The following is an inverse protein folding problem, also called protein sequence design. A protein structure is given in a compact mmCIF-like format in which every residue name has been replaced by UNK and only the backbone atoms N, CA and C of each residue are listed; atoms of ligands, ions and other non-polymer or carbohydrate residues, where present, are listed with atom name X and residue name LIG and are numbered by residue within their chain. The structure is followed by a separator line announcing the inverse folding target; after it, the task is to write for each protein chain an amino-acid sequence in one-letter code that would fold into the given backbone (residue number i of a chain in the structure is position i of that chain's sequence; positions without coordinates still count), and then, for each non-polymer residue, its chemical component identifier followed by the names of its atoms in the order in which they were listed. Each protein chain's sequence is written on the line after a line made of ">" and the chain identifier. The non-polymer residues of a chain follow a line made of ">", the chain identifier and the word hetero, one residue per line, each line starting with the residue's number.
data_IF_803534256487
#
_entry.id   IF_803534256487
#
_cell.length_a   1.000
_cell.length_b   1.000
_cell.length_c   1.000
_cell.angle_alpha   90.00
_cell.angle_beta   90.00
_cell.angle_gamma   90.00
#
_symmetry.space_group_name_H-M   'P 1'
#
loop_
_entity.id
_entity.type
_entity.pdbx_description
1 polymer ?
#
# COMPACT_ATOMS: atom_id res chain seq x y z
N UNK A 1 16.23 -21.27 -25.54
CA UNK A 1 16.05 -19.97 -24.77
C UNK A 1 14.95 -19.97 -23.34
N UNK A 2 15.09 -19.66 -22.18
CA UNK A 2 14.52 -19.06 -20.93
C UNK A 2 13.62 -18.20 -21.40
N UNK A 3 12.41 -19.01 -21.02
CA UNK A 3 11.02 -18.00 -21.32
C UNK A 3 11.30 -17.53 -19.91
N UNK A 4 10.95 -15.69 -19.52
CA UNK A 4 10.68 -15.48 -18.14
C UNK A 4 9.23 -15.45 -17.98
N UNK A 5 9.28 -15.74 -16.96
CA UNK A 5 7.67 -16.13 -16.21
C UNK A 5 7.32 -14.91 -15.80
N UNK A 6 6.40 -15.08 -16.00
CA UNK A 6 5.13 -13.95 -15.68
C UNK A 6 4.27 -13.84 -15.10
N UNK A 7 3.16 -13.38 -14.78
CA UNK A 7 1.89 -13.21 -14.03
C UNK A 7 0.60 -11.93 -14.46
N UNK A 8 -0.20 -11.92 -14.68
CA UNK A 8 -1.24 -11.23 -15.10
C UNK A 8 -1.64 -10.36 -14.00
N UNK A 9 -1.59 -8.99 -14.63
CA UNK A 9 -1.94 -7.83 -13.08
C UNK A 9 -3.31 -7.31 -13.53
N UNK A 10 -3.75 -7.93 -12.70
CA UNK A 10 -5.43 -7.66 -12.77
C UNK A 10 -5.93 -6.02 -12.92
N UNK A 11 -5.28 -5.10 -12.10
CA UNK A 11 -4.66 -3.71 -12.18
C UNK A 11 -4.31 -3.21 -13.18
N UNK A 12 -3.35 -3.52 -14.09
CA UNK A 12 -2.63 -2.95 -14.87
C UNK A 12 -3.26 -3.80 -16.57
N UNK A 13 -3.94 -5.28 -16.43
CA UNK A 13 -4.57 -5.81 -17.59
C UNK A 13 -3.32 -6.00 -17.94
N UNK A 14 -2.57 -6.50 -17.79
CA UNK A 14 -1.33 -7.09 -18.74
C UNK A 14 -0.66 -8.06 -17.92
N UNK A 15 0.40 -8.77 -19.16
CA UNK A 15 1.10 -9.96 -18.56
C UNK A 15 2.61 -8.90 -17.68
N UNK A 16 3.01 -9.44 -16.89
CA UNK A 16 3.84 -8.18 -16.34
C UNK A 16 5.26 -9.51 -15.81
N UNK A 17 5.96 -9.23 -16.00
CA UNK A 17 7.39 -9.93 -15.14
C UNK A 17 7.22 -10.57 -13.73
N UNK A 18 7.39 -11.52 -13.87
CA UNK A 18 7.34 -11.80 -11.82
C UNK A 18 8.60 -12.19 -11.45
N UNK A 19 8.71 -11.14 -11.01
CA UNK A 19 10.14 -10.59 -10.04
C UNK A 19 10.01 -10.72 -8.98
N UNK A 20 10.68 -10.71 -7.75
CA UNK A 20 10.45 -10.94 -6.86
C UNK A 20 9.17 -9.92 -6.16
N UNK A 21 9.84 -9.03 -6.24
CA UNK A 21 8.87 -7.87 -5.86
C UNK A 21 7.26 -7.88 -6.39
N UNK A 22 7.33 -8.31 -7.97
CA UNK A 22 5.89 -8.50 -8.28
C UNK A 22 5.20 -9.54 -7.52
N UNK A 23 5.65 -10.65 -6.99
CA UNK A 23 5.61 -11.87 -6.45
C UNK A 23 4.47 -10.92 -4.81
N UNK A 24 5.35 -10.41 -4.54
CA UNK A 24 4.68 -9.53 -3.08
C UNK A 24 3.26 -8.74 -3.41
N UNK A 25 3.60 -8.07 -4.31
CA UNK A 25 2.28 -6.99 -4.96
C UNK A 25 1.35 -7.74 -5.42
N UNK A 26 1.35 -8.74 -6.31
CA UNK A 26 0.43 -9.55 -6.19
C UNK A 26 -0.72 -10.41 -5.53
N UNK A 27 0.60 -11.01 -4.34
CA UNK A 27 -0.15 -11.08 -3.17
C UNK A 27 -0.99 -10.62 -2.54
N UNK A 28 -0.20 -9.01 -2.07
CA UNK A 28 -0.87 -8.09 -1.56
C UNK A 28 -2.03 -7.68 -2.50
N UNK A 29 -2.62 -7.53 -3.82
CA UNK A 29 -3.48 -7.48 -4.33
C UNK A 29 -4.61 -8.66 -4.23
N UNK A 30 -4.36 -9.82 -3.93
CA UNK A 30 -5.17 -10.77 -3.74
C UNK A 30 -5.72 -10.55 -2.04
N UNK A 31 -4.67 -10.13 -0.95
CA UNK A 31 -5.12 -9.98 0.52
C UNK A 31 -6.37 -8.78 0.58
N UNK A 32 -5.79 -8.00 -0.71
CA UNK A 32 -6.83 -6.78 -0.70
C UNK A 32 -8.32 -7.18 -0.88
N UNK A 33 -8.45 -7.63 -2.25
CA UNK A 33 -9.58 -8.13 -2.71
C UNK A 33 -10.19 -9.12 -1.85
N UNK A 34 -9.80 -10.05 -1.54
CA UNK A 34 -10.28 -11.65 -0.98
C UNK A 34 -10.36 -11.30 0.78
N UNK A 35 -9.37 -10.66 1.15
CA UNK A 35 -9.53 -10.55 2.78
C UNK A 35 -9.84 -8.92 3.39
N UNK A 36 -9.54 -8.01 2.98
CA UNK A 36 -9.54 -6.81 3.30
C UNK A 36 -11.50 -6.34 2.35
N UNK A 37 -11.40 -6.96 1.30
CA UNK A 37 -12.94 -6.74 0.40
C UNK A 37 -12.31 -5.35 -0.15
N UNK A 38 -11.53 -4.94 -0.67
CA UNK A 38 -11.47 -3.76 -1.41
C UNK A 38 -11.65 -4.01 -2.63
N UNK A 39 -12.78 -3.33 -3.09
CA UNK A 39 -13.20 -3.95 -4.83
C UNK A 39 -11.80 -3.44 -5.94
N UNK A 40 -11.44 -3.89 -6.80
CA UNK A 40 -10.65 -4.24 -7.48
C UNK A 40 -10.35 -2.86 -8.65
N UNK A 41 -11.70 -2.13 -8.37
CA UNK A 41 -11.50 -0.67 -9.41
C UNK A 41 -11.41 0.11 -8.67
N UNK A 42 -11.16 -0.20 -7.42
CA UNK A 42 -10.62 0.91 -6.50
C UNK A 42 -8.87 1.13 -6.16
N UNK A 43 -8.59 -0.09 -6.75
CA UNK A 43 -6.94 -0.35 -6.68
C UNK A 43 -6.46 0.12 -8.18
N UNK A 44 -4.99 1.51 -7.74
CA UNK A 44 -4.34 1.37 -8.47
C UNK A 44 -3.07 0.89 -8.74
N UNK A 45 -2.03 -0.17 -9.24
CA UNK A 45 -0.79 -0.36 -9.41
C UNK A 45 0.24 0.80 -9.58
N UNK A 46 1.48 0.72 -9.28
CA UNK A 46 2.34 1.50 -9.59
C UNK A 46 1.82 3.16 -10.10
N UNK A 47 1.00 3.43 -8.93
CA UNK A 47 0.14 4.90 -8.74
C UNK A 47 1.70 5.84 -9.03
N UNK A 48 1.72 6.97 -10.19
CA UNK A 48 2.76 8.21 -9.99
C UNK A 48 1.68 9.72 -9.69
N UNK A 49 2.45 10.04 -8.50
CA UNK A 49 1.83 11.05 -8.54
C UNK A 49 2.87 12.34 -8.02
N UNK A 50 2.67 13.51 -8.35
CA UNK A 50 3.04 14.86 -8.21
C UNK A 50 2.86 15.58 -7.09
N UNK A 51 3.11 16.01 -5.86
CA UNK A 51 2.45 16.74 -4.81
C UNK A 51 3.86 18.11 -4.97
N UNK A 52 3.57 18.92 -5.43
CA UNK A 52 4.22 20.67 -5.22
C UNK A 52 5.49 19.65 -6.84
N UNK A 53 6.77 20.41 -6.37
CA UNK A 53 8.11 19.52 -7.58
C UNK A 53 8.61 18.11 -7.55
N UNK A 54 7.68 17.29 -6.33
CA UNK A 54 8.40 15.69 -6.02
C UNK A 54 7.55 15.54 -6.26
N UNK A 55 7.98 14.00 -6.59
CA UNK A 55 7.60 13.34 -7.70
C UNK A 55 7.29 11.56 -7.04
N UNK A 56 6.29 11.11 -6.64
CA UNK A 56 6.11 10.09 -5.71
C UNK A 56 5.03 9.19 -6.70
N UNK A 57 5.77 7.82 -5.90
CA UNK A 57 4.80 6.40 -6.99
C UNK A 57 4.86 5.23 -5.32
N UNK A 58 3.92 4.93 -5.69
CA UNK A 58 2.99 4.03 -4.56
C UNK A 58 3.09 2.71 -5.11
N UNK A 59 3.69 1.69 -4.71
CA UNK A 59 3.45 0.22 -5.81
C UNK A 59 1.60 -0.10 -5.34
N UNK A 60 0.95 -0.15 -4.70
CA UNK A 60 -0.46 0.00 -4.83
C UNK A 60 -1.38 1.39 -4.09
N UNK A 61 -2.25 1.97 -4.59
CA UNK A 61 -3.34 2.80 -4.05
C UNK A 61 -4.68 2.77 -4.17
N UNK A 62 -5.13 2.26 -3.00
CA UNK A 62 -6.64 2.56 -2.50
C UNK A 62 -7.29 4.01 -2.85
N UNK A 63 -8.32 3.81 -3.44
CA UNK A 63 -9.03 5.25 -3.67
C UNK A 63 -10.42 5.07 -3.03
N UNK A 64 -11.07 6.12 -1.78
CA UNK A 64 -12.51 6.40 -1.32
C UNK A 64 -13.10 6.27 -2.17
N UNK A 65 -14.31 5.92 -2.10
CA UNK A 65 -15.42 6.78 -3.09
C UNK A 65 -15.95 7.76 -3.67
N UNK A 66 -15.15 8.82 -3.07
CA UNK A 66 -14.84 10.03 -3.49
C UNK A 66 -13.59 10.22 -4.70
N UNK A 67 -12.87 9.24 -4.58
CA UNK A 67 -11.66 9.05 -5.87
C UNK A 67 -10.46 9.61 -4.88
N UNK A 68 -10.50 9.80 -3.63
CA UNK A 68 -9.53 10.29 -2.72
C UNK A 68 -8.74 8.89 -2.13
N UNK A 69 -7.13 9.06 -2.33
CA UNK A 69 -6.23 8.35 -1.62
C UNK A 69 -6.99 7.52 -0.21
N UNK A 70 -6.85 6.41 -0.28
CA UNK A 70 -7.46 5.61 1.05
C UNK A 70 -6.32 5.45 2.06
N UNK A 71 -5.70 4.60 1.42
CA UNK A 71 -4.66 3.39 1.73
C UNK A 71 -3.44 3.25 0.79
N UNK A 72 -1.94 3.72 0.85
CA UNK A 72 -1.07 3.18 0.54
C UNK A 72 -0.47 1.47 0.67
N UNK A 73 0.08 1.05 -0.19
CA UNK A 73 1.03 -0.15 0.01
C UNK A 73 2.25 -0.02 -0.45
N UNK A 74 3.23 -0.27 0.06
CA UNK A 74 4.74 -0.16 -0.14
C UNK A 74 4.90 -1.83 -0.15
N UNK A 75 5.35 -2.42 -1.42
CA UNK A 75 5.66 -4.18 -1.17
C UNK A 75 7.30 -3.78 -1.13
N UNK A 76 7.85 -4.67 -0.45
CA UNK A 76 9.71 -5.23 -0.68
C UNK A 76 9.68 -6.08 -0.97
N UNK A 77 10.64 -6.57 -1.70
CA UNK A 77 11.12 -8.04 -1.92
C UNK A 77 11.41 -9.24 -0.81
N UNK A 78 11.29 -10.30 -0.85
CA UNK A 78 10.93 -10.78 0.33
C UNK A 78 12.28 -10.71 1.17
N UNK A 79 13.48 -10.59 0.54
CA UNK A 79 15.27 -10.70 1.28
C UNK A 79 15.22 -9.23 1.98
N UNK A 80 14.38 -8.35 2.20
CA UNK A 80 14.06 -6.99 2.79
C UNK A 80 14.26 -7.39 3.82
N UNK A 81 14.73 -6.95 5.06
CA UNK A 81 14.43 -7.21 6.52
C UNK A 81 13.70 -6.07 6.49
N UNK A 82 12.23 -6.14 7.37
CA UNK A 82 11.62 -5.02 7.77
C UNK A 82 12.07 -4.29 9.20
N UNK A 83 13.18 -3.95 9.28
CA UNK A 83 14.07 -3.03 10.43
C UNK A 83 13.22 -1.98 10.75
N UNK A 84 13.50 -1.04 11.80
CA UNK A 84 12.68 -0.01 12.28
C UNK A 84 13.14 0.64 11.21
N UNK A 85 14.57 1.22 10.53
CA UNK A 85 14.70 1.89 9.78
C UNK A 85 14.21 2.13 8.91
N UNK A 86 13.98 0.78 8.10
CA UNK A 86 13.13 0.41 6.79
C UNK A 86 11.88 0.98 6.96
N UNK A 87 10.89 0.94 8.06
CA UNK A 87 9.86 1.04 8.17
C UNK A 87 9.73 2.63 8.78
N UNK A 88 10.18 3.14 9.39
CA UNK A 88 10.40 4.59 9.33
C UNK A 88 10.83 5.58 7.98
N UNK A 89 11.35 5.01 6.88
CA UNK A 89 11.31 5.69 5.61
C UNK A 89 10.39 5.34 4.97
N UNK A 90 9.95 3.85 4.61
CA UNK A 90 8.40 3.94 4.51
C UNK A 90 7.24 4.64 4.74
N UNK A 91 7.19 4.89 6.06
CA UNK A 91 6.26 5.99 6.80
C UNK A 91 6.70 7.36 5.73
N UNK A 92 7.87 7.95 6.44
CA UNK A 92 8.03 8.92 5.91
C UNK A 92 8.08 9.75 4.80
N UNK A 93 8.38 8.53 3.76
CA UNK A 93 7.83 8.80 2.23
C UNK A 93 6.42 9.13 2.17
N UNK A 94 5.58 8.05 2.37
CA UNK A 94 4.44 7.90 2.10
C UNK A 94 3.45 8.79 2.91
N UNK A 95 4.17 9.23 4.11
CA UNK A 95 3.19 10.27 4.37
C UNK A 95 2.97 11.86 4.50
N UNK A 96 3.62 11.71 2.70
CA UNK A 96 3.00 12.60 1.88
C UNK A 96 1.97 13.13 1.06
N UNK A 97 1.35 11.45 0.85
CA UNK A 97 -0.29 11.10 0.65
C UNK A 97 -1.74 11.70 1.75
N UNK A 98 -1.44 11.37 2.87
CA UNK A 98 -1.68 11.97 3.98
C UNK A 98 -3.06 10.64 4.27
N UNK A 99 -2.81 9.72 3.39
CA UNK A 99 -3.76 8.73 3.57
C UNK A 99 -4.12 8.28 5.04
N UNK A 100 -5.22 7.55 4.91
CA UNK A 100 -5.74 7.26 6.66
C UNK A 100 -5.02 5.86 6.66
N UNK A 101 -4.49 5.02 5.41
CA UNK A 101 -3.91 3.69 6.53
C UNK A 101 -2.68 3.10 5.51
N UNK A 102 -1.24 3.11 5.97
CA UNK A 102 -0.38 2.47 5.39
C UNK A 102 -0.06 0.59 5.45
N UNK A 103 0.28 0.38 4.17
CA UNK A 103 0.70 -0.98 4.44
C UNK A 103 2.08 -1.28 3.96
N UNK A 104 2.84 -1.80 4.62
CA UNK A 104 4.36 -2.29 4.59
C UNK A 104 4.30 -3.37 4.46
N UNK A 105 5.11 -4.49 3.31
CA UNK A 105 4.90 -5.69 3.41
C UNK A 105 6.23 -6.07 2.49
N UNK A 106 7.07 -7.30 3.24
CA UNK A 106 8.01 -8.18 2.22
C UNK A 106 7.02 -9.29 1.81
N UNK A 107 5.86 -9.75 2.20
CA UNK A 107 5.33 -11.10 1.38
C UNK A 107 5.42 -12.10 2.93
N UNK A 108 6.64 -11.82 3.78
CA UNK A 108 6.80 -12.77 5.07
C UNK A 108 6.36 -11.82 6.07
N UNK A 109 6.30 -10.68 6.32
CA UNK A 109 6.40 -9.60 7.56
C UNK A 109 5.35 -8.49 6.42
N UNK A 110 4.25 -8.37 7.52
CA UNK A 110 2.89 -7.32 7.08
C UNK A 110 2.97 -6.35 8.40
N UNK A 111 3.12 -4.97 8.33
CA UNK A 111 2.50 -4.03 8.74
C UNK A 111 1.62 -3.28 8.77
N UNK A 112 0.57 -2.97 9.31
CA UNK A 112 -0.96 -1.91 8.84
C UNK A 112 -0.38 -0.72 9.79
N UNK A 113 -0.61 0.39 9.69
CA UNK A 113 -0.75 1.45 10.18
C UNK A 113 -2.11 2.47 10.01
N UNK A 114 -1.98 3.07 10.65
CA UNK A 114 -3.32 3.69 10.72
C UNK A 114 -2.97 5.64 11.33
N UNK A 115 -3.39 6.68 10.43
CA UNK A 115 -3.46 7.78 10.35
C UNK A 115 -3.81 8.28 12.04
N UNK A 116 -3.17 8.91 12.63
CA UNK A 116 -3.25 9.29 14.24
C UNK A 116 -2.67 11.01 14.24
N UNK A 117 -3.48 11.67 14.35
CA UNK A 117 -3.29 13.09 15.06
C UNK A 117 -2.44 13.07 16.75
N UNK A 118 -1.49 14.13 16.49
CA UNK A 118 -0.30 13.66 17.44
C UNK A 118 0.41 15.30 17.63
N UNK A 119 0.82 15.30 19.06
CA UNK A 119 1.15 16.42 19.44
C UNK A 119 2.74 17.14 18.25
N UNK A 120 2.57 18.00 17.49
CA UNK A 120 3.80 18.42 16.26
C UNK A 120 3.29 18.14 14.88
N UNK A 121 1.90 17.51 14.76
CA UNK A 121 1.58 17.11 13.85
C UNK A 121 0.63 15.57 13.79
N UNK A 122 0.85 14.98 12.06
CA UNK A 122 0.60 13.85 12.07
C UNK A 122 1.18 12.78 11.89
N UNK A 123 1.28 11.77 12.82
CA UNK A 123 2.07 10.29 12.77
C UNK A 123 1.00 9.31 12.03
N UNK A 124 1.29 7.68 12.30
CA UNK A 124 0.84 6.69 12.03
C UNK A 124 0.94 5.63 13.34
N UNK A 125 0.58 5.04 13.60
CA UNK A 125 0.18 4.20 14.70
C UNK A 125 -0.33 2.61 13.82
N UNK A 126 0.84 1.71 14.30
CA UNK A 126 0.44 0.26 14.13
C UNK A 126 -0.16 -0.02 14.72
N UNK A 127 -1.66 -0.93 13.77
CA UNK A 127 -2.74 -2.27 14.36
C UNK A 127 -2.98 -3.16 13.84
N UNK A 128 -2.95 -3.94 15.26
CA UNK A 128 -3.01 -5.66 15.07
C UNK A 128 -3.86 -6.46 13.85
N UNK A 129 -4.83 -5.07 13.37
CA UNK A 129 -5.86 -6.24 12.60
C UNK A 129 -5.72 -5.36 11.83
N UNK A 130 -5.78 -5.94 10.37
CA UNK A 130 -6.48 -5.04 9.27
C UNK A 130 -8.01 -5.07 8.69
N UNK A 131 -8.10 -3.41 8.64
CA UNK A 131 -9.35 -3.21 8.41
C UNK A 131 -9.82 -3.79 7.21
N UNK A 132 -11.65 -4.28 7.10
CA UNK A 132 -11.84 -3.99 5.88
C UNK A 132 -11.80 -2.75 5.12
N UNK A 133 -12.71 -2.82 4.08
CA UNK A 133 -12.71 -1.49 3.01
C UNK A 133 -13.73 -0.79 3.77
N UNK A 134 -15.00 -1.52 4.02
CA UNK A 134 -15.73 -0.46 4.67
C UNK A 134 -15.44 0.05 5.78
N UNK A 135 -14.81 -0.52 7.13
CA UNK A 135 -14.01 -0.07 8.05
C UNK A 135 -13.40 1.44 7.79
N UNK A 136 -12.38 1.26 7.00
CA UNK A 136 -11.70 1.89 6.00
C UNK A 136 -12.31 3.06 6.05
N UNK A 137 -13.27 3.36 4.86
CA UNK A 137 -14.14 4.23 4.78
C UNK A 137 -15.16 4.78 5.76
N UNK A 138 -14.70 4.16 7.05
CA UNK A 138 -15.93 5.02 7.87
C UNK A 138 -14.84 5.28 8.94
N UNK A 139 -13.59 5.31 8.94
CA UNK A 139 -12.81 5.60 9.98
C UNK A 139 -12.24 7.03 9.92
N UNK A 140 -12.55 8.04 11.00
CA UNK A 140 -12.50 9.33 10.68
C UNK A 140 -11.54 9.79 12.15
N UNK A 141 -9.66 10.01 11.70
CA UNK A 141 -9.45 10.39 12.87
C UNK A 141 -9.33 11.54 13.64
N UNK A 142 -9.63 11.44 14.72
CA UNK A 142 -9.72 12.30 16.05
C UNK A 142 -8.46 13.39 15.85
N UNK A 143 -9.30 14.49 15.56
CA UNK A 143 -8.82 16.13 15.32
C UNK A 143 -7.77 16.47 16.99
#
# INVERSE_FOLDING_TARGET
>A
METKATVWDPLRKKEVALTPEERVRQWCINVLAQQMQVPVHMMMSEAGFKLGDKRYRADILVYDRKAQPLMVVECKRPEVELTQEVLDQAIRYNMALDVRYMIITNGTRTLVCRRREQEGGIGYEFICKAPSYTEMLEFRPER
#
